data_IF_668841922849
#
_entry.id   IF_668841922849
#
_cell.length_a   1.000
_cell.length_b   1.000
_cell.length_c   1.000
_cell.angle_alpha   90.00
_cell.angle_beta   90.00
_cell.angle_gamma   90.00
#
_symmetry.space_group_name_H-M   'P 1'
#
loop_
_entity.id
_entity.type
_entity.pdbx_description
1 polymer ?
#
# COMPACT_ATOMS: atom_id res chain seq x y z
N UNK A 1 -23.16 -10.00 -18.22
CA UNK A 1 -21.40 -9.35 -17.29
C UNK A 1 -21.56 -8.95 -15.94
N UNK A 2 -21.01 -9.57 -15.17
CA UNK A 2 -20.69 -9.39 -13.54
C UNK A 2 -20.78 -8.12 -13.42
N UNK A 3 -21.32 -7.65 -12.40
CA UNK A 3 -21.39 -6.38 -11.76
C UNK A 3 -20.01 -6.42 -10.68
N UNK A 4 -19.33 -5.75 -9.89
CA UNK A 4 -18.82 -5.56 -9.07
C UNK A 4 -18.75 -4.25 -8.15
N UNK A 5 -18.81 -4.61 -6.87
CA UNK A 5 -19.34 -3.60 -5.84
C UNK A 5 -17.67 -3.70 -5.06
N UNK A 6 -17.28 -2.49 -5.30
CA UNK A 6 -16.14 -2.60 -4.15
C UNK A 6 -16.92 -1.86 -2.55
N UNK A 7 -16.35 -2.39 -1.55
CA UNK A 7 -16.95 -1.67 -0.35
C UNK A 7 -15.69 -1.27 0.62
N UNK A 8 -15.34 -0.07 0.90
CA UNK A 8 -14.43 0.26 1.95
C UNK A 8 -14.92 1.12 2.52
N UNK A 9 -13.92 1.72 3.63
CA UNK A 9 -14.65 2.99 4.45
C UNK A 9 -14.88 4.28 3.98
N UNK A 10 -15.40 4.63 4.61
CA UNK A 10 -15.57 6.41 4.05
C UNK A 10 -14.58 6.96 4.23
N UNK A 11 -13.53 7.47 3.67
CA UNK A 11 -12.51 8.81 4.05
C UNK A 11 -12.88 9.90 3.54
N UNK A 12 -12.99 10.98 4.62
CA UNK A 12 -13.03 12.22 4.48
C UNK A 12 -12.05 13.10 3.43
N UNK A 13 -10.76 12.57 3.20
CA UNK A 13 -9.92 12.89 2.57
C UNK A 13 -9.55 11.37 1.59
N UNK A 14 -9.77 12.18 0.16
CA UNK A 14 -9.72 10.65 -1.47
C UNK A 14 -8.30 10.22 -1.20
N UNK A 15 -6.95 11.12 -0.24
CA UNK A 15 -5.59 10.61 -0.92
C UNK A 15 -5.53 10.08 0.34
N UNK A 16 -6.11 8.72 0.96
CA UNK A 16 -5.55 7.84 2.03
C UNK A 16 -4.95 6.50 1.09
N UNK A 17 -4.29 5.32 1.19
CA UNK A 17 -4.02 4.56 0.65
C UNK A 17 -4.85 3.67 0.06
N UNK A 18 -5.89 3.45 1.02
CA UNK A 18 -6.90 2.67 0.66
C UNK A 18 -8.18 2.77 -0.55
N UNK A 19 -8.32 4.27 -0.53
CA UNK A 19 -8.40 5.20 -1.59
C UNK A 19 -8.20 5.48 -2.28
N UNK A 20 -7.14 5.71 -2.90
CA UNK A 20 -6.33 5.41 -4.00
C UNK A 20 -6.57 4.31 -4.79
N UNK A 21 -5.68 2.99 -3.61
CA UNK A 21 -6.70 1.70 -4.05
C UNK A 21 -7.57 1.26 -4.80
N UNK A 22 -8.40 1.93 -3.84
CA UNK A 22 -9.99 1.27 -4.53
C UNK A 22 -10.57 2.34 -5.93
N UNK A 23 -9.81 3.55 -6.26
CA UNK A 23 -9.88 4.44 -7.15
C UNK A 23 -9.53 3.42 -8.49
N UNK A 24 -8.25 3.41 -8.11
CA UNK A 24 -7.15 2.85 -9.21
C UNK A 24 -7.94 1.27 -9.55
N UNK A 25 -8.39 0.19 -8.79
CA UNK A 25 -8.97 -0.88 -8.43
C UNK A 25 -10.36 -0.50 -9.74
N UNK A 26 -11.21 0.62 -9.48
CA UNK A 26 -11.78 0.79 -10.84
C UNK A 26 -11.80 1.06 -11.93
N UNK A 27 -10.81 2.04 -11.89
CA UNK A 27 -10.25 2.16 -13.09
C UNK A 27 -9.70 1.21 -14.19
N UNK A 28 -9.02 0.22 -13.40
CA UNK A 28 -8.32 -0.92 -14.00
C UNK A 28 -9.54 -1.70 -14.61
N UNK A 29 -10.83 -2.21 -14.44
CA UNK A 29 -11.93 -2.50 -14.94
C UNK A 29 -12.88 -1.64 -15.34
N UNK A 30 -12.36 -0.62 -16.04
CA UNK A 30 -13.64 0.26 -16.19
C UNK A 30 -13.52 0.12 -17.81
N UNK A 31 -14.69 0.14 -18.30
CA UNK A 31 -14.89 -0.81 -19.76
C UNK A 31 -14.09 -2.25 -19.72
N UNK A 32 -14.09 -2.86 -18.75
CA UNK A 32 -14.33 -4.36 -19.31
C UNK A 32 -15.55 -4.90 -19.69
N UNK A 33 -15.31 -6.05 -20.87
CA UNK A 33 -16.17 -6.37 -21.67
C UNK A 33 -17.25 -7.42 -20.23
N UNK A 34 -16.58 -8.21 -19.81
CA UNK A 34 -16.84 -8.51 -18.80
C UNK A 34 -17.37 -8.97 -17.42
N UNK A 35 -16.88 -7.76 -16.81
CA UNK A 35 -16.86 -7.48 -15.48
C UNK A 35 -17.01 -5.94 -15.07
N UNK A 36 -18.03 -5.84 -14.91
CA UNK A 36 -18.28 -4.44 -14.35
C UNK A 36 -18.42 -3.53 -13.54
N UNK A 37 -17.21 -3.03 -12.93
CA UNK A 37 -17.12 -1.88 -11.19
C UNK A 37 -18.23 -1.15 -11.38
N UNK A 38 -19.14 -1.38 -10.11
CA UNK A 38 -20.01 -0.32 -10.22
C UNK A 38 -18.96 0.92 -9.23
N UNK A 39 -19.64 2.39 -9.95
CA UNK A 39 -18.90 3.28 -8.74
C UNK A 39 -18.79 3.14 -7.42
N UNK A 40 -17.06 3.79 -6.74
CA UNK A 40 -17.31 4.00 -5.60
C UNK A 40 -17.91 5.07 -5.15
N UNK A 41 -18.94 4.85 -4.15
CA UNK A 41 -19.86 5.37 -2.87
C UNK A 41 -19.67 5.67 -1.96
N UNK A 42 -19.53 6.73 -1.64
CA UNK A 42 -19.38 7.02 -0.29
C UNK A 42 -21.19 6.83 0.58
N UNK A 43 -20.81 5.52 1.17
CA UNK A 43 -22.53 5.48 1.45
C UNK A 43 -22.55 6.40 2.37
N UNK A 44 -24.18 6.94 2.83
CA UNK A 44 -24.39 7.45 4.03
C UNK A 44 -24.00 6.60 5.26
N UNK A 45 -23.07 7.49 6.07
CA UNK A 45 -22.41 6.54 7.64
C UNK A 45 -23.06 7.47 8.46
N UNK A 46 -22.92 6.48 9.94
CA UNK A 46 -23.57 7.31 11.02
C UNK A 46 -22.18 6.60 12.23
N UNK A 47 -21.71 7.59 12.84
CA UNK A 47 -20.40 7.54 13.63
C UNK A 47 -21.08 6.35 15.00
N UNK A 48 -20.19 5.48 16.06
CA UNK A 48 -21.04 5.11 16.66
C UNK A 48 -19.43 5.23 18.04
N UNK A 49 -20.45 5.45 19.32
CA UNK A 49 -19.18 5.82 20.05
C UNK A 49 -17.66 4.64 20.24
N UNK A 50 -18.50 3.31 20.08
CA UNK A 50 -17.97 2.30 20.13
C UNK A 50 -16.97 1.71 18.43
N UNK A 51 -17.47 1.71 18.05
CA UNK A 51 -17.62 1.11 16.79
C UNK A 51 -16.81 1.72 14.91
N UNK A 52 -16.54 2.95 15.83
CA UNK A 52 -16.11 4.28 14.57
C UNK A 52 -16.88 4.30 13.36
N UNK A 53 -17.74 3.66 12.37
CA UNK A 53 -18.99 3.53 11.57
C UNK A 53 -19.42 2.38 11.31
N UNK A 54 -20.27 2.57 10.66
CA UNK A 54 -21.47 1.94 9.94
C UNK A 54 -22.21 2.45 9.13
N UNK A 55 -22.57 1.29 7.95
CA UNK A 55 -23.46 2.53 7.05
C UNK A 55 -24.85 2.12 7.21
N UNK A 56 -25.71 3.25 6.33
CA UNK A 56 -27.27 3.05 6.62
C UNK A 56 -27.52 1.71 5.90
N UNK A 57 -28.21 0.99 6.42
CA UNK A 57 -28.83 -0.51 6.07
C UNK A 57 -29.10 -0.56 4.55
N UNK A 58 -30.45 0.18 4.64
CA UNK A 58 -30.92 0.48 2.73
C UNK A 58 -30.28 1.06 1.92
N UNK A 59 -29.61 1.42 2.19
CA UNK A 59 -28.69 1.91 0.72
C UNK A 59 -27.66 1.10 1.01
N UNK A 60 -26.84 0.25 1.41
CA UNK A 60 -25.70 -0.71 1.54
C UNK A 60 -26.57 -1.68 1.08
N UNK A 61 -27.81 -2.08 1.37
CA UNK A 61 -28.14 -3.75 1.13
C UNK A 61 -29.00 -3.41 -0.10
N UNK A 62 -29.71 -2.25 -1.20
CA UNK A 62 -29.63 -1.94 -2.90
C UNK A 62 -28.31 -1.83 -2.85
N UNK A 63 -27.32 -1.58 -2.98
CA UNK A 63 -26.36 -2.01 -3.75
C UNK A 63 -25.17 -3.30 -3.77
N UNK A 64 -25.72 -3.90 -2.67
CA UNK A 64 -25.48 -5.48 -3.00
C UNK A 64 -26.41 -6.04 -3.39
N UNK A 65 -27.61 -5.75 -3.53
CA UNK A 65 -28.47 -6.71 -3.79
C UNK A 65 -28.53 -5.97 -5.75
N UNK A 66 -27.45 -5.65 -5.94
CA UNK A 66 -27.50 -4.76 -7.66
C UNK A 66 -26.19 -5.78 -8.05
N UNK A 67 -25.52 -5.53 -7.11
CA UNK A 67 -24.38 -6.72 -7.56
C UNK A 67 -23.81 -7.99 -7.54
N UNK A 68 -22.93 -8.58 -8.42
CA UNK A 68 -22.82 -10.36 -8.57
C UNK A 68 -21.57 -10.81 -7.42
N UNK A 69 -20.75 -9.33 -7.30
CA UNK A 69 -19.63 -9.67 -7.21
C UNK A 69 -19.76 -8.32 -5.68
N UNK A 70 -19.31 -8.84 -3.98
CA UNK A 70 -18.82 -7.82 -3.25
C UNK A 70 -17.27 -7.80 -3.09
N UNK A 71 -16.46 -6.98 -3.15
CA UNK A 71 -15.11 -6.84 -2.56
C UNK A 71 -15.09 -5.87 -1.73
N UNK A 72 -14.68 -6.42 -0.47
CA UNK A 72 -14.56 -5.92 0.72
C UNK A 72 -13.46 -5.45 0.83
N UNK A 73 -12.95 -4.21 0.73
CA UNK A 73 -11.39 -3.75 1.31
C UNK A 73 -11.55 -3.67 2.53
N UNK A 74 -11.10 -4.47 3.28
CA UNK A 74 -10.97 -4.92 4.70
C UNK A 74 -10.77 -3.52 5.79
N UNK A 75 -11.17 -3.15 6.90
CA UNK A 75 -11.23 -2.31 7.74
C UNK A 75 -11.65 -2.82 9.06
N UNK A 76 -11.06 -2.64 10.06
CA UNK A 76 -11.48 -2.78 11.60
C UNK A 76 -13.10 -1.60 12.10
N UNK A 77 -13.89 -2.12 11.11
CA UNK A 77 -15.02 -1.16 11.60
C UNK A 77 -16.73 -1.53 11.35
N UNK A 78 -17.69 -1.70 11.99
CA UNK A 78 -18.74 -2.41 11.54
C UNK A 78 -19.31 -2.65 10.38
N UNK A 79 -18.99 -1.05 9.50
CA UNK A 79 -19.69 -1.49 7.88
C UNK A 79 -18.43 -2.75 7.52
N UNK A 80 -17.60 -2.90 7.60
CA UNK A 80 -16.97 -4.21 7.16
C UNK A 80 -18.00 -5.44 7.40
N UNK A 81 -17.91 -4.98 8.54
CA UNK A 81 -18.96 -6.66 9.66
C UNK A 81 -20.35 -6.32 8.52
N UNK A 82 -20.94 -5.28 8.82
CA UNK A 82 -22.61 -5.64 7.77
C UNK A 82 -22.39 -5.93 5.97
N UNK A 83 -21.30 -4.93 5.75
CA UNK A 83 -20.70 -5.76 4.66
C UNK A 83 -20.47 -6.83 4.29
N UNK A 84 -20.18 -8.03 5.12
CA UNK A 84 -19.73 -9.42 5.38
C UNK A 84 -21.41 -10.39 5.18
N UNK A 85 -22.28 -9.65 6.43
CA UNK A 85 -23.43 -10.14 7.19
C UNK A 85 -24.23 -9.81 5.63
N UNK A 86 -24.85 -8.61 5.32
CA UNK A 86 -25.66 -8.24 4.11
C UNK A 86 -24.93 -9.07 2.86
N UNK A 87 -23.91 -9.42 2.31
CA UNK A 87 -23.13 -9.78 1.20
C UNK A 87 -23.68 -11.45 1.62
N UNK A 88 -23.57 -12.25 2.87
CA UNK A 88 -24.00 -13.50 2.72
C UNK A 88 -25.45 -13.49 2.75
N UNK A 89 -26.26 -12.84 3.72
CA UNK A 89 -27.65 -13.23 3.22
C UNK A 89 -28.44 -13.09 1.81
N UNK A 90 -27.60 -12.21 1.32
CA UNK A 90 -27.89 -12.20 -0.39
C UNK A 90 -27.19 -12.96 -1.41
N UNK A 91 -27.05 -14.04 -1.00
CA UNK A 91 -26.11 -15.04 -1.36
C UNK A 91 -24.97 -14.45 -2.68
N UNK A 92 -24.14 -13.38 -2.12
CA UNK A 92 -23.17 -12.59 -3.08
C UNK A 92 -21.88 -13.75 -2.66
N UNK A 93 -21.17 -13.19 -4.06
CA UNK A 93 -19.92 -13.95 -4.16
C UNK A 93 -19.02 -12.74 -2.93
N UNK A 94 -17.98 -13.16 -1.88
CA UNK A 94 -17.38 -12.17 -1.01
C UNK A 94 -15.92 -12.63 -1.50
N UNK A 95 -15.37 -10.96 -2.17
CA UNK A 95 -14.05 -11.38 -2.42
C UNK A 95 -13.53 -9.90 -1.05
N UNK A 96 -12.05 -10.51 -0.68
CA UNK A 96 -11.80 -9.70 1.01
C UNK A 96 -10.31 -9.48 0.45
N UNK A 97 -9.97 -8.00 0.61
CA UNK A 97 -8.84 -7.47 0.58
C UNK A 97 -7.97 -6.74 2.11
N UNK A 98 -6.91 -7.96 2.41
CA UNK A 98 -6.25 -7.03 3.39
C UNK A 98 -5.37 -5.98 3.41
N UNK A 99 -6.28 -4.83 4.01
CA UNK A 99 -5.81 -3.57 4.36
C UNK A 99 -5.39 -3.11 5.81
N UNK A 100 -5.49 -4.23 6.51
CA UNK A 100 -5.12 -3.76 7.71
C UNK A 100 -4.43 -5.33 8.32
N UNK A 101 -3.33 -5.44 9.15
CA UNK A 101 -2.84 -6.09 9.59
C UNK A 101 -2.46 -6.32 11.25
N UNK A 102 -3.84 -7.06 11.63
CA UNK A 102 -3.57 -6.85 13.28
C UNK A 102 -2.57 -8.23 14.05
N UNK A 103 -2.17 -8.23 13.56
CA UNK A 103 -0.83 -8.91 14.07
C UNK A 103 0.38 -8.04 13.91
N UNK A 104 0.37 -7.21 13.75
CA UNK A 104 1.20 -5.68 13.66
C UNK A 104 1.27 -5.01 15.41
N UNK A 105 1.49 -5.51 16.30
CA UNK A 105 1.60 -4.86 17.51
C UNK A 105 2.08 -3.53 18.06
N UNK A 106 3.14 -3.03 17.26
CA UNK A 106 3.47 -1.51 17.17
C UNK A 106 2.71 -0.48 16.46
N UNK A 107 2.02 -0.99 15.55
CA UNK A 107 1.44 -0.36 14.53
C UNK A 107 -0.12 0.01 14.84
N UNK A 108 -0.79 -1.22 15.20
CA UNK A 108 -2.72 -1.18 15.68
C UNK A 108 -2.70 -1.26 17.51
N UNK A 109 -3.67 -0.24 18.00
CA UNK A 109 -4.03 -0.36 19.35
C UNK A 109 -4.82 -1.77 19.77
N UNK A 110 -4.70 -2.34 21.14
CA UNK A 110 -5.37 -3.46 21.14
C UNK A 110 -6.91 -3.55 21.05
N UNK A 111 -7.59 -2.43 21.16
CA UNK A 111 -8.83 -2.37 20.85
C UNK A 111 -9.45 -3.17 19.17
N UNK A 112 -8.64 -2.35 18.26
CA UNK A 112 -8.58 -3.11 16.94
C UNK A 112 -8.18 -3.95 16.50
N UNK A 113 -7.50 -5.17 17.63
CA UNK A 113 -6.68 -6.16 17.85
C UNK A 113 -7.70 -6.93 17.89
N UNK A 114 -8.81 -6.80 19.04
CA UNK A 114 -9.75 -7.51 19.77
C UNK A 114 -11.07 -7.66 18.56
N UNK A 115 -11.55 -6.38 18.06
CA UNK A 115 -12.15 -6.38 17.31
C UNK A 115 -12.27 -7.42 15.97
N UNK A 116 -10.86 -7.52 15.24
CA UNK A 116 -10.65 -8.29 14.35
C UNK A 116 -10.42 -9.68 14.46
N UNK A 117 -10.26 -10.41 15.92
CA UNK A 117 -10.27 -11.46 16.25
C UNK A 117 -12.10 -11.79 16.72
N UNK A 118 -12.35 -10.92 17.47
CA UNK A 118 -13.74 -11.77 17.87
C UNK A 118 -14.78 -11.43 16.74
N UNK A 119 -14.40 -10.14 15.64
CA UNK A 119 -15.93 -9.98 14.46
C UNK A 119 -15.27 -10.28 13.53
N UNK A 120 -14.27 -9.94 12.71
CA UNK A 120 -13.90 -9.71 11.07
C UNK A 120 -13.51 -11.22 11.21
N UNK A 121 -12.22 -11.90 11.88
CA UNK A 121 -11.16 -13.25 11.99
C UNK A 121 -12.51 -14.13 11.47
N UNK A 122 -13.78 -14.43 12.44
CA UNK A 122 -14.70 -15.31 11.81
C UNK A 122 -15.61 -15.18 10.79
N UNK A 123 -16.11 -14.14 10.89
CA UNK A 123 -16.60 -13.68 8.66
C UNK A 123 -15.41 -13.90 7.85
N UNK A 124 -14.36 -13.80 8.26
CA UNK A 124 -13.30 -13.80 6.67
C UNK A 124 -13.40 -15.19 6.79
N UNK A 125 -13.11 -15.81 7.67
CA UNK A 125 -12.59 -17.38 7.34
C UNK A 125 -13.90 -18.08 7.04
N UNK A 126 -15.26 -17.71 7.20
CA UNK A 126 -16.47 -18.61 7.28
C UNK A 126 -16.72 -18.03 5.81
N UNK A 127 -17.12 -16.67 5.45
CA UNK A 127 -17.48 -16.30 4.37
C UNK A 127 -17.20 -15.73 3.43
N UNK A 128 -15.51 -15.53 2.96
CA UNK A 128 -14.55 -15.02 2.16
C UNK A 128 -14.69 -16.00 1.29
N UNK A 129 -14.97 -15.84 -0.09
CA UNK A 129 -14.47 -17.16 -1.57
C UNK A 129 -13.07 -16.98 -1.86
N UNK A 130 -12.87 -15.56 -2.00
CA UNK A 130 -11.12 -15.41 -1.26
C UNK A 130 -10.73 -14.06 -0.89
N UNK A 131 -9.49 -14.55 -0.03
CA UNK A 131 -8.37 -13.33 0.43
C UNK A 131 -7.67 -12.59 -0.31
N UNK A 132 -7.31 -11.50 -0.81
CA UNK A 132 -6.23 -11.13 -1.59
C UNK A 132 -5.44 -10.37 -0.42
N UNK A 133 -4.48 -10.77 -0.21
CA UNK A 133 -3.18 -10.41 0.30
C UNK A 133 -2.11 -9.66 -0.35
N UNK A 134 -1.78 -8.73 0.04
CA UNK A 134 -0.91 -7.36 -0.62
C UNK A 134 0.55 -8.29 -0.50
N UNK A 135 1.32 -8.91 0.50
CA UNK A 135 2.50 -9.35 0.84
C UNK A 135 2.71 -10.99 0.94
N UNK A 136 3.52 -11.48 1.44
CA UNK A 136 3.77 -12.74 2.13
C UNK A 136 3.63 -13.25 3.36
N UNK A 137 3.90 -11.68 4.13
CA UNK A 137 3.39 -11.86 5.60
C UNK A 137 2.03 -11.93 5.81
N UNK A 138 1.54 -11.52 4.94
CA UNK A 138 -0.37 -11.12 5.51
C UNK A 138 -0.70 -12.36 4.93
N UNK A 139 -0.18 -13.15 3.74
CA UNK A 139 -0.80 -14.29 2.85
C UNK A 139 -0.51 -15.58 4.28
N UNK A 140 0.85 -15.67 4.75
CA UNK A 140 1.36 -16.53 5.95
C UNK A 140 0.32 -16.33 7.03
N UNK A 141 -0.28 -15.34 7.24
CA UNK A 141 -1.31 -14.79 8.58
C UNK A 141 -2.18 -15.57 8.31
N UNK A 142 -2.95 -14.88 6.87
CA UNK A 142 -4.42 -15.60 6.91
C UNK A 142 -4.41 -17.26 6.55
N UNK A 143 -3.26 -17.95 5.99
CA UNK A 143 -3.34 -19.26 5.42
C UNK A 143 -3.70 -20.08 6.70
N UNK A 144 -3.24 -19.33 8.10
CA UNK A 144 -3.75 -20.06 9.08
C UNK A 144 -5.05 -20.37 9.20
N UNK A 145 -6.10 -19.78 8.64
CA UNK A 145 -7.55 -19.86 9.22
C UNK A 145 -8.65 -19.69 7.68
N UNK A 146 -7.90 -20.07 6.83
CA UNK A 146 -8.69 -19.83 5.63
C UNK A 146 -7.48 -20.36 4.34
N UNK A 147 -7.95 -21.37 3.38
CA UNK A 147 -7.40 -22.34 2.45
C UNK A 147 -7.66 -21.02 1.39
N UNK A 148 -8.48 -20.44 0.91
CA UNK A 148 -8.83 -19.25 0.14
C UNK A 148 -7.69 -18.06 0.03
N UNK A 149 -6.78 -18.02 0.01
CA UNK A 149 -5.86 -16.98 0.21
C UNK A 149 -5.05 -17.01 -0.72
N UNK A 150 -4.68 -16.00 -1.83
CA UNK A 150 -4.32 -15.67 -3.04
C UNK A 150 -3.41 -14.18 -2.64
N UNK A 151 -1.96 -14.29 -3.07
CA UNK A 151 -1.32 -12.68 -3.13
C UNK A 151 -1.08 -12.28 -4.80
N UNK A 152 -1.65 -10.81 -4.03
CA UNK A 152 -1.65 -10.20 -5.63
C UNK A 152 -1.18 -8.67 -4.79
N UNK A 153 0.29 -8.31 -5.48
CA UNK A 153 0.53 -6.87 -4.94
C UNK A 153 -0.04 -5.80 -5.65
N UNK A 154 0.15 -4.71 -5.29
CA UNK A 154 -0.68 -3.36 -6.32
C UNK A 154 0.26 -3.28 -7.43
N UNK A 155 -0.88 -3.01 -8.31
CA UNK A 155 0.56 -2.63 -9.53
C UNK A 155 0.62 -1.08 -9.35
N UNK A 156 1.80 -0.70 -10.60
CA UNK A 156 2.50 0.54 -10.62
C UNK A 156 1.99 0.80 -12.30
N UNK A 157 1.91 1.95 -12.49
CA UNK A 157 1.37 2.69 -13.72
C UNK A 157 3.15 3.79 -13.52
N UNK A 158 3.89 3.24 -14.30
CA UNK A 158 4.91 4.06 -14.83
C UNK A 158 4.51 5.73 -15.03
N UNK A 159 4.38 6.35 -14.78
CA UNK A 159 4.42 8.05 -15.75
C UNK A 159 5.28 7.82 -16.76
N UNK A 160 4.50 8.15 -18.00
CA UNK A 160 5.20 8.65 -18.94
C UNK A 160 6.48 9.85 -19.03
N UNK A 161 7.00 10.15 -18.06
CA UNK A 161 8.00 11.35 -17.10
C UNK A 161 9.14 10.62 -17.68
N UNK A 162 9.68 11.29 -18.61
CA UNK A 162 11.62 11.22 -18.95
C UNK A 162 12.31 11.86 -17.93
N UNK A 163 13.00 10.99 -17.78
CA UNK A 163 14.73 11.22 -16.86
C UNK A 163 15.29 12.79 -17.47
N UNK A 164 14.95 13.66 -16.73
CA UNK A 164 14.92 15.05 -17.43
C UNK A 164 16.56 15.30 -16.89
N UNK A 165 16.64 15.17 -15.26
CA UNK A 165 17.95 15.75 -14.48
C UNK A 165 19.07 14.74 -14.85
N UNK A 166 20.69 14.97 -14.63
CA UNK A 166 21.78 14.22 -14.24
C UNK A 166 21.32 14.03 -12.62
N UNK A 167 21.97 12.93 -12.57
CA UNK A 167 22.45 12.19 -10.88
C UNK A 167 23.36 12.84 -10.31
N UNK A 168 22.83 13.67 -9.06
CA UNK A 168 23.77 14.17 -8.15
C UNK A 168 24.31 13.04 -7.22
N UNK A 169 25.75 12.83 -7.05
CA UNK A 169 26.14 12.12 -6.39
C UNK A 169 26.11 11.90 -5.29
N UNK A 170 25.75 12.34 -4.47
CA UNK A 170 25.82 12.30 -2.86
C UNK A 170 24.18 12.71 -2.26
N UNK A 171 23.25 12.64 -3.49
CA UNK A 171 22.08 13.02 -3.19
C UNK A 171 21.01 11.95 -2.68
N UNK A 172 20.56 11.86 -1.26
CA UNK A 172 19.50 10.97 -0.67
C UNK A 172 18.57 11.46 -0.92
N UNK A 173 16.80 10.60 -1.51
CA UNK A 173 15.90 11.32 -0.73
C UNK A 173 15.00 10.57 0.14
N UNK A 174 14.63 11.34 0.53
CA UNK A 174 13.54 10.62 1.92
C UNK A 174 12.02 11.13 1.41
N UNK A 175 11.32 10.08 1.16
CA UNK A 175 9.44 10.82 0.88
C UNK A 175 8.91 10.17 1.81
N UNK A 176 8.21 10.58 2.96
CA UNK A 176 6.91 10.23 3.82
C UNK A 176 6.68 11.26 4.63
N UNK A 177 5.50 10.47 5.48
CA UNK A 177 4.97 11.77 6.42
C UNK A 177 6.06 12.16 7.89
N UNK A 178 6.84 12.96 7.93
CA UNK A 178 8.21 13.26 8.93
C UNK A 178 7.86 13.01 10.54
N UNK A 179 6.60 13.48 10.89
CA UNK A 179 6.43 13.10 12.35
C UNK A 179 5.49 11.42 12.40
N UNK A 180 5.48 11.17 11.40
CA UNK A 180 5.51 9.18 11.34
C UNK A 180 6.56 8.57 11.75
N UNK A 181 6.64 8.01 13.26
CA UNK A 181 7.63 7.17 14.09
C UNK A 181 7.83 5.85 12.86
N UNK A 182 6.65 5.40 12.01
CA UNK A 182 6.56 4.60 11.34
C UNK A 182 7.27 4.70 9.94
N UNK A 183 7.52 5.55 9.39
CA UNK A 183 8.42 6.03 8.47
C UNK A 183 10.12 6.03 8.75
N UNK A 184 10.41 6.31 10.16
CA UNK A 184 11.87 6.11 10.36
C UNK A 184 12.61 6.89 9.79
N UNK A 185 12.74 8.59 10.08
CA UNK A 185 13.41 9.56 9.27
C UNK A 185 14.44 9.38 10.45
N UNK A 186 14.62 9.33 11.42
CA UNK A 186 15.63 8.60 12.34
C UNK A 186 16.99 8.29 12.19
N UNK A 187 16.62 7.23 11.06
CA UNK A 187 17.71 6.59 10.61
C UNK A 187 19.12 7.55 9.69
N UNK A 188 17.71 8.61 9.25
CA UNK A 188 18.71 9.42 8.46
C UNK A 188 20.01 10.32 9.35
N UNK A 189 19.64 9.89 10.40
CA UNK A 189 20.68 10.83 11.64
C UNK A 189 21.95 10.16 11.72
N UNK A 190 21.78 8.80 11.34
CA UNK A 190 22.87 7.68 11.52
C UNK A 190 24.03 7.94 10.41
N UNK A 191 24.02 8.35 9.41
CA UNK A 191 24.43 9.15 8.15
C UNK A 191 25.67 10.16 8.42
N UNK A 192 26.92 10.47 8.43
CA UNK A 192 27.69 11.25 8.21
C UNK A 192 27.29 12.68 7.80
N UNK A 193 27.46 13.61 9.01
CA UNK A 193 27.07 14.96 8.73
C UNK A 193 27.63 15.24 7.41
N UNK A 194 27.25 15.99 6.64
CA UNK A 194 28.46 17.18 5.48
C UNK A 194 28.37 16.19 4.11
N UNK A 195 28.31 14.68 4.43
CA UNK A 195 28.64 13.82 3.05
C UNK A 195 27.71 13.79 2.18
N UNK A 196 26.40 13.87 2.88
CA UNK A 196 25.67 13.82 1.66
C UNK A 196 24.29 14.98 1.80
N UNK A 197 23.93 15.15 0.77
CA UNK A 197 22.64 16.36 0.50
C UNK A 197 21.49 15.65 0.63
N UNK A 198 21.07 15.59 1.54
CA UNK A 198 19.48 14.70 2.19
C UNK A 198 18.09 15.37 2.40
N UNK A 199 17.55 15.08 0.70
CA UNK A 199 16.09 15.88 0.63
C UNK A 199 15.06 15.19 1.24
N UNK A 200 14.58 15.58 2.17
CA UNK A 200 13.30 14.73 2.87
C UNK A 200 11.75 15.96 2.26
N UNK A 201 10.75 14.91 1.88
CA UNK A 201 9.38 15.28 1.08
C UNK A 201 8.48 14.83 2.13
N UNK A 202 7.58 15.55 2.30
CA UNK A 202 6.64 14.92 3.23
C UNK A 202 5.91 15.70 4.14
N UNK A 203 4.78 16.12 4.84
CA UNK A 203 4.32 16.66 5.62
C UNK A 203 4.69 16.34 7.06
N UNK A 204 4.49 17.71 8.22
CA UNK A 204 5.22 17.00 9.27
C UNK A 204 6.32 18.36 9.70
N UNK A 205 6.20 18.56 10.98
CA UNK A 205 7.52 19.28 10.98
C UNK A 205 8.78 18.87 11.64
N UNK A 206 9.65 19.59 10.76
CA UNK A 206 10.84 19.45 10.71
C UNK A 206 12.20 20.14 11.72
N UNK A 207 11.76 19.77 12.94
CA UNK A 207 12.79 20.43 13.93
C UNK A 207 13.90 20.08 13.89
N UNK A 208 14.56 19.13 12.92
CA UNK A 208 15.89 18.60 13.42
C UNK A 208 16.50 19.92 12.32
N UNK A 209 17.59 19.97 13.03
CA UNK A 209 19.38 21.11 12.79
C UNK A 209 20.04 19.97 12.58
N UNK A 210 20.05 19.81 11.46
CA UNK A 210 21.40 19.35 10.44
C UNK A 210 21.44 20.33 8.91
N UNK A 211 22.85 20.48 8.93
CA UNK A 211 22.91 21.68 7.64
C UNK A 211 22.76 21.11 6.43
N UNK A 212 23.50 19.73 5.99
CA UNK A 212 22.88 18.84 5.19
C UNK A 212 21.71 18.21 4.53
N UNK A 213 20.33 18.62 5.82
CA UNK A 213 19.25 18.11 5.24
C UNK A 213 18.16 18.75 5.10
N UNK A 214 17.64 19.04 4.17
CA UNK A 214 16.42 20.20 3.87
C UNK A 214 14.94 19.72 2.97
N UNK A 215 14.18 20.26 4.23
CA UNK A 215 12.52 19.69 3.90
C UNK A 215 11.76 20.58 2.98
N UNK A 216 10.81 19.69 1.91
CA UNK A 216 10.31 20.23 1.32
C UNK A 216 8.41 19.63 1.56
N UNK A 217 7.72 20.38 1.83
CA UNK A 217 6.39 20.33 2.01
C UNK A 217 5.83 21.01 1.05
N UNK A 218 4.29 20.37 0.27
CA UNK A 218 3.72 20.70 -0.49
C UNK A 218 4.05 20.98 -1.40
N UNK A 219 4.80 20.12 -2.57
CA UNK A 219 5.34 20.33 -3.27
C UNK A 219 4.69 19.64 -4.34
N UNK A 220 4.78 19.58 -5.85
CA UNK A 220 4.47 19.68 -6.84
C UNK A 220 4.41 17.78 -7.25
N UNK A 221 3.35 17.09 -8.36
CA UNK A 221 4.26 16.15 -8.79
C UNK A 221 5.60 16.02 -9.22
N UNK A 222 5.19 16.86 -10.47
CA UNK A 222 6.52 17.41 -11.12
C UNK A 222 7.51 17.73 -9.95
N UNK A 223 7.87 18.48 -9.17
CA UNK A 223 8.99 18.81 -8.63
C UNK A 223 9.23 17.29 -7.94
N UNK A 224 8.18 16.71 -7.33
CA UNK A 224 8.98 15.43 -6.78
C UNK A 224 9.41 14.29 -8.01
N UNK A 225 9.05 14.47 -9.26
CA UNK A 225 9.70 14.06 -10.15
C UNK A 225 11.33 14.08 -10.24
N UNK A 226 11.48 15.11 -10.54
CA UNK A 226 12.70 15.49 -10.68
C UNK A 226 13.47 15.76 -9.43
N UNK A 227 13.29 15.41 -8.31
CA UNK A 227 13.55 14.89 -6.30
C UNK A 227 14.47 13.36 -7.20
N UNK A 228 13.41 12.66 -7.91
CA UNK A 228 13.71 11.40 -7.71
C UNK A 228 14.17 11.21 -8.78
N UNK A 229 14.69 11.74 -10.26
CA UNK A 229 15.51 12.13 -11.43
C UNK A 229 16.95 12.08 -10.85
N UNK A 230 16.94 13.03 -9.50
CA UNK A 230 18.40 14.08 -9.54
C UNK A 230 18.82 13.02 -8.45
N UNK A 231 18.17 12.21 -7.69
CA UNK A 231 18.49 11.64 -6.44
C UNK A 231 19.78 10.19 -6.63
N UNK A 232 20.33 10.34 -5.96
CA UNK A 232 21.47 9.19 -6.24
C UNK A 232 21.19 7.99 -5.41
N UNK A 233 19.99 7.98 -4.27
CA UNK A 233 19.41 6.91 -3.33
C UNK A 233 18.31 7.82 -2.99
N UNK A 234 17.35 6.48 -2.83
CA UNK A 234 16.38 7.13 -2.24
C UNK A 234 16.63 5.63 -0.90
N UNK A 235 16.13 6.05 0.17
CA UNK A 235 15.55 5.67 1.33
C UNK A 235 14.37 5.30 1.88
N UNK A 236 14.25 4.24 2.50
CA UNK A 236 12.71 3.90 3.34
C UNK A 236 13.13 3.44 4.47
N UNK A 237 13.28 3.42 5.21
CA UNK A 237 14.12 3.22 6.56
C UNK A 237 12.59 3.00 7.57
N UNK A 238 11.30 2.40 6.77
CA UNK A 238 9.76 2.72 7.52
C UNK A 238 10.05 1.41 8.22
N UNK A 239 9.75 1.13 9.78
CA UNK A 239 9.24 0.33 10.95
C UNK A 239 8.27 -0.94 10.09
N UNK A 240 7.13 -0.29 9.16
CA UNK A 240 6.50 -1.44 8.16
C UNK A 240 6.15 -0.51 7.19
N UNK A 241 5.71 -1.21 5.75
CA UNK A 241 5.01 -1.04 4.81
C UNK A 241 4.46 -2.46 4.48
N UNK A 242 3.39 -2.22 4.07
CA UNK A 242 2.52 -3.27 3.57
C UNK A 242 3.01 -3.64 2.16
N UNK A 243 3.05 -2.07 1.46
CA UNK A 243 3.43 -2.15 -0.13
C UNK A 243 4.52 -0.94 -0.18
N UNK A 244 5.21 -0.05 -1.07
CA UNK A 244 5.92 0.91 -0.97
C UNK A 244 5.70 1.16 -2.89
N UNK A 245 5.09 2.09 -2.86
CA UNK A 245 4.83 3.25 -4.23
C UNK A 245 6.30 4.04 -4.48
N UNK A 246 6.73 4.70 -3.20
CA UNK A 246 7.94 5.76 -3.72
C UNK A 246 9.07 4.28 -3.86
N UNK A 247 9.16 3.74 -3.25
CA UNK A 247 9.88 2.32 -3.93
C UNK A 247 9.81 2.27 -5.51
N UNK A 248 8.84 2.14 -5.97
CA UNK A 248 8.60 1.61 -7.46
C UNK A 248 8.93 3.31 -7.90
N UNK A 249 8.86 4.18 -7.41
CA UNK A 249 8.43 5.44 -8.43
C UNK A 249 9.84 5.72 -8.41
N UNK A 250 11.05 5.68 -7.16
CA UNK A 250 12.28 5.54 -7.59
C UNK A 250 13.15 4.73 -8.49
N UNK A 251 12.75 3.69 -8.38
CA UNK A 251 13.39 2.40 -9.07
C UNK A 251 12.52 2.70 -10.58
N UNK A 252 11.68 3.52 -11.02
CA UNK A 252 11.35 3.92 -12.27
C UNK A 252 12.05 5.29 -12.67
N UNK A 253 12.82 5.94 -11.99
CA UNK A 253 13.32 7.38 -12.57
C UNK A 253 15.18 5.92 -12.26
N UNK A 254 15.31 4.88 -12.10
CA UNK A 254 16.57 4.47 -12.40
C UNK A 254 17.63 5.09 -10.80
N UNK A 255 16.73 5.22 -9.98
CA UNK A 255 17.34 5.49 -8.70
C UNK A 255 17.16 3.99 -7.38
N UNK A 256 18.32 4.00 -7.27
CA UNK A 256 18.41 2.86 -6.19
C UNK A 256 17.91 3.07 -4.96
N UNK A 257 17.83 1.88 -4.12
CA UNK A 257 16.91 2.17 -3.08
C UNK A 257 17.34 1.24 -2.05
N UNK A 258 17.29 1.92 -0.68
CA UNK A 258 18.06 1.03 0.62
C UNK A 258 16.66 1.29 1.31
N UNK A 259 16.53 0.31 2.31
CA UNK A 259 15.08 -0.04 2.59
C UNK A 259 14.87 -1.19 3.72
N UNK A 260 14.39 -0.93 4.62
CA UNK A 260 14.30 -2.00 5.63
C UNK A 260 13.42 -3.14 5.41
N UNK A 261 14.27 -3.76 5.90
CA UNK A 261 13.52 -5.42 5.81
C UNK A 261 11.56 -5.68 6.07
N UNK A 262 11.71 -4.65 6.97
CA UNK A 262 10.11 -4.62 7.11
C UNK A 262 9.14 -3.97 6.17
N UNK A 263 9.74 -3.45 4.53
CA UNK A 263 9.40 -2.76 3.48
C UNK A 263 8.83 -4.05 2.20
N UNK A 264 7.55 -5.15 2.75
CA UNK A 264 7.12 -5.80 2.44
C UNK A 264 6.81 -5.92 0.60
N UNK A 265 7.48 -4.99 -0.20
CA UNK A 265 7.35 -4.69 -1.39
C UNK A 265 8.61 -5.45 -1.83
N UNK A 266 9.68 -5.74 -1.32
CA UNK A 266 10.72 -6.43 -1.13
C UNK A 266 10.75 -8.37 -1.56
N UNK A 267 9.10 -8.68 -1.02
CA UNK A 267 8.68 -10.10 -1.05
C UNK A 267 8.71 -10.67 -3.03
N UNK A 268 8.94 -9.73 -3.79
CA UNK A 268 8.51 -9.13 -4.83
C UNK A 268 9.80 -8.90 -5.82
N UNK A 269 10.92 -8.49 -5.24
CA UNK A 269 12.11 -7.93 -6.17
C UNK A 269 12.79 -9.19 -6.79
N UNK A 270 13.33 -10.20 -5.81
CA UNK A 270 13.72 -10.99 -5.56
C UNK A 270 15.26 -11.01 -5.80
N UNK A 271 16.59 -11.28 -6.60
CA UNK A 271 17.83 -11.00 -7.03
C UNK A 271 17.76 -9.84 -7.73
N UNK A 272 17.18 -8.88 -7.81
CA UNK A 272 17.38 -8.04 -8.90
C UNK A 272 18.40 -6.65 -8.55
N UNK A 273 18.99 -6.33 -9.38
CA UNK A 273 20.04 -5.12 -9.28
C UNK A 273 19.13 -3.76 -8.76
N UNK A 274 19.53 -2.92 -8.14
CA UNK A 274 18.75 -1.20 -7.35
C UNK A 274 18.17 -1.44 -6.20
N UNK A 275 18.78 -2.39 -5.43
CA UNK A 275 18.05 -2.14 -3.70
C UNK A 275 19.14 -2.99 -3.10
N UNK A 276 18.87 -1.94 -1.83
CA UNK A 276 19.73 -2.99 -1.09
C UNK A 276 18.51 -3.17 0.37
N UNK A 277 19.03 -4.06 1.08
CA UNK A 277 17.99 -4.03 2.48
C UNK A 277 18.67 -4.19 3.68
N UNK A 278 18.47 -3.76 4.92
CA UNK A 278 19.06 -3.19 6.16
C UNK A 278 18.07 -3.66 6.88
N UNK A 279 18.74 -4.49 7.87
CA UNK A 279 17.93 -4.61 9.53
C UNK A 279 17.30 -3.56 10.22
N UNK A 280 16.49 -3.60 10.48
CA UNK A 280 15.37 -2.00 10.69
C UNK A 280 16.05 -1.56 12.90
N UNK A 281 16.59 -0.76 13.05
CA UNK A 281 17.12 -0.64 14.34
C UNK A 281 18.68 -0.64 14.29
N UNK A 282 19.38 -1.41 12.95
CA UNK A 282 20.86 -1.49 13.15
C UNK A 282 21.31 -0.71 12.50
N UNK A 283 21.72 0.42 12.85
CA UNK A 283 22.37 2.06 12.25
C UNK A 283 23.81 1.26 11.57
N UNK A 284 24.36 0.23 12.04
CA UNK A 284 25.98 0.37 11.69
C UNK A 284 25.41 -0.28 10.00
N UNK A 285 24.49 -1.42 9.75
CA UNK A 285 24.02 -1.74 8.78
C UNK A 285 23.48 -0.95 7.77
N UNK A 286 22.48 0.11 8.22
CA UNK A 286 21.74 1.25 7.41
C UNK A 286 22.93 1.66 6.89
N UNK A 287 23.67 2.91 7.44
CA UNK A 287 25.14 3.51 7.35
C UNK A 287 26.03 2.27 5.96
N UNK A 288 25.97 1.17 6.15
CA UNK A 288 26.45 0.54 5.39
C UNK A 288 26.12 0.05 4.14
N UNK A 289 24.81 -0.12 4.02
CA UNK A 289 23.98 -0.22 2.83
C UNK A 289 23.79 1.28 2.21
N UNK A 290 23.45 2.05 2.54
CA UNK A 290 23.39 3.28 1.82
C UNK A 290 25.03 3.56 1.22
N UNK A 291 26.25 3.24 1.62
CA UNK A 291 27.40 3.59 1.06
C UNK A 291 27.47 2.56 -0.20
N UNK A 292 27.16 1.55 0.07
CA UNK A 292 26.78 0.35 -0.84
C UNK A 292 26.03 0.50 -2.19
N UNK A 293 25.03 1.10 -2.08
CA UNK A 293 24.15 1.38 -2.60
C UNK A 293 23.88 2.68 -3.37
N UNK A 294 24.42 3.65 -3.14
CA UNK A 294 24.37 4.99 -3.83
C UNK A 294 24.91 4.83 -4.87
N UNK A 295 24.25 5.16 -6.02
CA UNK A 295 24.47 5.33 -7.49
C UNK A 295 24.54 3.89 -8.29
N UNK A 296 24.29 2.92 -7.22
CA UNK A 296 24.76 1.82 -7.93
C UNK A 296 23.74 1.59 -9.83
N UNK A 297 23.75 0.83 -10.51
CA UNK A 297 22.85 0.50 -11.40
C UNK A 297 21.52 -0.15 -11.25
N UNK A 298 20.27 0.14 -11.63
CA UNK A 298 18.74 -0.85 -11.55
C UNK A 298 18.36 -0.86 -12.50
N UNK A 299 18.23 -2.39 -12.02
CA UNK A 299 17.14 -2.99 -13.61
C UNK A 299 15.73 -2.58 -13.47
N UNK A 300 15.11 -1.66 -13.79
CA UNK A 300 14.16 -0.67 -13.07
C UNK A 300 12.88 -1.58 -14.51
N UNK A 301 13.37 -1.91 -15.76
CA UNK A 301 12.08 -2.32 -16.48
C UNK A 301 11.86 -3.87 -16.16
N UNK A 302 12.78 -4.14 -15.68
CA UNK A 302 12.48 -5.76 -14.74
C UNK A 302 11.58 -5.72 -13.52
N UNK A 303 12.26 -4.84 -12.68
CA UNK A 303 11.80 -4.71 -11.75
C UNK A 303 9.76 -3.90 -11.87
N UNK A 304 9.99 -2.82 -12.74
CA UNK A 304 8.44 -2.21 -12.89
C UNK A 304 7.50 -3.47 -13.71
N UNK A 305 8.06 -4.40 -14.59
CA UNK A 305 7.13 -5.23 -15.56
C UNK A 305 6.48 -6.42 -14.41
N UNK A 306 6.86 -6.83 -13.36
CA UNK A 306 5.94 -7.31 -12.14
C UNK A 306 5.05 -6.55 -11.54
N UNK A 307 5.03 -5.42 -11.56
CA UNK A 307 4.02 -4.63 -11.40
C UNK A 307 2.99 -3.93 -12.52
N UNK A 308 3.34 -4.48 -13.95
CA UNK A 308 2.38 -4.13 -14.58
C UNK A 308 1.32 -3.89 -14.63
N UNK A 309 0.10 -3.06 -14.40
CA UNK A 309 -1.14 -3.25 -14.33
C UNK A 309 -2.01 -4.78 -15.18
N UNK A 310 -1.47 -4.77 -16.50
CA UNK A 310 -1.89 -5.97 -17.30
C UNK A 310 -2.15 -7.38 -16.56
N UNK A 311 -0.69 -7.21 -15.80
CA UNK A 311 -0.46 -8.62 -15.31
C UNK A 311 -1.40 -9.21 -14.08
N UNK A 312 -1.83 -7.80 -12.98
CA UNK A 312 -2.22 -7.70 -11.61
C UNK A 312 -4.38 -7.39 -12.63
N UNK A 313 -4.15 -7.05 -13.27
CA UNK A 313 -5.76 -7.59 -13.40
C UNK A 313 -6.20 -8.29 -14.12
N UNK A 314 -5.16 -9.39 -14.81
CA UNK A 314 -5.36 -10.69 -15.09
C UNK A 314 -5.68 -11.41 -13.66
N UNK A 315 -5.05 -11.53 -12.72
CA UNK A 315 -5.17 -12.10 -11.35
C UNK A 315 -6.47 -11.68 -11.12
N UNK A 316 -6.88 -10.68 -10.67
CA UNK A 316 -7.91 -10.12 -10.47
C UNK A 316 -9.23 -10.66 -11.16
N UNK A 317 -8.60 -10.71 -12.26
CA UNK A 317 -10.11 -11.63 -13.75
C UNK A 317 -10.28 -13.19 -13.14
N UNK A 318 -9.16 -13.39 -12.72
CA UNK A 318 -9.10 -15.22 -12.52
C UNK A 318 -9.51 -15.54 -10.98
N UNK A 319 -9.72 -14.41 -10.06
CA UNK A 319 -10.52 -14.07 -8.88
C UNK A 319 -11.73 -13.93 -8.98
N UNK A 320 -12.13 -13.02 -10.00
CA UNK A 320 -13.80 -12.58 -10.18
C UNK A 320 -14.64 -13.58 -10.99
N UNK A 321 -13.71 -14.43 -11.57
CA UNK A 321 -14.59 -15.30 -12.33
C UNK A 321 -14.48 -16.80 -12.14
N UNK A 322 -13.57 -16.72 -11.68
CA UNK A 322 -13.26 -18.45 -10.73
C UNK A 322 -14.92 -18.34 -9.89
N UNK A 323 -15.44 -19.48 -10.29
CA UNK A 323 -16.67 -20.11 -9.88
C UNK A 323 -16.66 -21.12 -8.14
N UNK A 324 -15.39 -20.78 -8.16
CA UNK A 324 -15.41 -22.09 -6.51
C UNK A 324 -16.05 -20.94 -5.40
#
# INVERSE_FOLDING_TARGET
>A
MEKILYIRKPCKNKDNGIGRYCSALYDLFEGHKVLQPQPIKDYPTRKSLLFHYYYKTKPLYNAIKQADIIHINGYTDMGTVQAFILSKLLRKKIVYTAHWHPFKRLTHPLGGRIFFNVFLKPLISLFANKIICINNEDSTYFKKFSKHVVQIPHWFNKKNQKITCKKQANMILFVGRINDKVKGIQHLFALPEGKYDICCVGHGDFSFKRKDMTHYQNISDEELTELYSKASLLVVPSLYEAFSYVTLESLSFETPVVMSERVRIADYLGNQKGYSIFKYGDMEDFVNKVKSTIGTKVESERILNIFKPEKIKKKYEQIYLDND
#
